data_IF_322642868821
#
_entry.id   IF_322642868821
#
_cell.length_a   1.000
_cell.length_b   1.000
_cell.length_c   1.000
_cell.angle_alpha   90.00
_cell.angle_beta   90.00
_cell.angle_gamma   90.00
#
_symmetry.space_group_name_H-M   'P 1'
#
loop_
_entity.id
_entity.type
_entity.pdbx_description
1 polymer ?
#
# COMPACT_ATOMS: atom_id res chain seq x y z
N UNK A 1 -2.94 -33.46 -34.31
CA UNK A 1 -3.79 -33.10 -33.09
C UNK A 1 -2.74 -31.99 -32.75
N UNK A 2 -3.08 -30.65 -33.14
CA UNK A 2 -2.84 -29.57 -32.88
C UNK A 2 -3.39 -28.81 -31.80
N UNK A 3 -2.81 -28.88 -30.17
CA UNK A 3 -3.34 -28.75 -29.20
C UNK A 3 -3.67 -27.25 -28.50
N UNK A 4 -5.26 -26.72 -28.25
CA UNK A 4 -6.07 -25.53 -27.52
C UNK A 4 -4.77 -25.21 -26.69
N UNK A 5 -3.75 -23.63 -27.09
CA UNK A 5 -3.43 -23.22 -26.38
C UNK A 5 -3.40 -21.96 -26.79
N UNK A 6 -3.75 -21.10 -27.40
CA UNK A 6 -4.17 -19.60 -27.43
C UNK A 6 -5.30 -19.25 -26.66
N UNK A 7 -6.05 -19.74 -25.79
CA UNK A 7 -7.40 -19.46 -25.79
C UNK A 7 -7.52 -19.42 -24.09
N UNK A 8 -6.72 -19.18 -23.33
CA UNK A 8 -6.14 -19.01 -22.22
C UNK A 8 -5.55 -17.47 -21.68
N UNK A 9 -5.07 -17.03 -23.19
CA UNK A 9 -4.19 -15.43 -22.56
C UNK A 9 -5.57 -14.65 -22.59
N UNK A 10 -6.62 -14.85 -23.42
CA UNK A 10 -7.88 -13.51 -23.61
C UNK A 10 -8.50 -13.42 -22.36
N UNK A 11 -8.64 -14.52 -21.12
CA UNK A 11 -9.40 -14.32 -19.96
C UNK A 11 -9.09 -13.78 -18.65
N UNK A 12 -7.72 -13.20 -18.67
CA UNK A 12 -7.05 -12.21 -17.86
C UNK A 12 -6.93 -11.16 -17.61
N UNK A 13 -7.38 -10.50 -18.85
CA UNK A 13 -7.57 -9.06 -19.26
C UNK A 13 -9.00 -8.26 -18.93
N UNK A 14 -10.00 -8.90 -18.86
CA UNK A 14 -11.42 -8.88 -18.63
C UNK A 14 -11.86 -8.81 -17.54
N UNK A 15 -11.54 -8.78 -16.37
CA UNK A 15 -11.84 -7.30 -15.70
C UNK A 15 -11.57 -6.09 -15.94
N UNK A 16 -12.50 -5.89 -17.17
CA UNK A 16 -12.51 -4.14 -17.64
C UNK A 16 -13.90 -4.64 -17.35
N UNK A 17 -13.52 -3.25 -15.68
CA UNK A 17 -14.24 -2.83 -14.72
C UNK A 17 -15.07 -1.86 -16.22
N UNK A 18 -16.17 -1.92 -16.33
CA UNK A 18 -17.18 -1.74 -17.38
C UNK A 18 -17.49 0.09 -16.71
N UNK A 19 -16.84 0.56 -17.34
CA UNK A 19 -17.14 2.15 -17.06
C UNK A 19 -18.28 2.78 -17.49
N UNK A 20 -19.37 2.03 -18.25
CA UNK A 20 -20.52 2.45 -18.70
C UNK A 20 -21.41 2.40 -16.88
N UNK A 21 -21.41 1.58 -16.34
CA UNK A 21 -21.55 1.54 -14.93
C UNK A 21 -21.47 2.46 -14.18
N UNK A 22 -20.83 3.40 -13.98
CA UNK A 22 -20.29 4.30 -13.45
C UNK A 22 -20.64 5.74 -14.21
N UNK A 23 -21.84 5.90 -13.70
CA UNK A 23 -22.21 7.16 -13.72
C UNK A 23 -21.80 8.66 -12.88
N UNK A 24 -21.34 9.42 -13.44
CA UNK A 24 -20.99 10.65 -13.00
C UNK A 24 -22.35 11.31 -12.34
N UNK A 25 -21.74 11.57 -10.95
CA UNK A 25 -23.49 11.90 -10.21
C UNK A 25 -23.56 13.41 -10.59
N UNK A 26 -24.75 13.68 -12.02
CA UNK A 26 -25.17 14.60 -12.14
C UNK A 26 -25.72 15.40 -10.91
N UNK A 27 -25.84 17.00 -11.24
CA UNK A 27 -26.52 17.98 -10.02
C UNK A 27 -27.87 17.72 -9.99
N UNK A 28 -28.00 16.90 -11.08
CA UNK A 28 -29.96 16.20 -10.58
C UNK A 28 -30.42 15.09 -10.15
N UNK A 29 -29.11 14.52 -9.37
CA UNK A 29 -28.95 12.71 -8.98
C UNK A 29 -29.72 13.64 -7.45
N UNK A 30 -30.82 13.18 -6.82
CA UNK A 30 -31.14 13.30 -5.97
C UNK A 30 -30.44 12.40 -4.92
N UNK A 31 -29.64 13.67 -3.97
CA UNK A 31 -28.53 12.99 -2.89
C UNK A 31 -30.12 13.34 -1.81
N UNK A 32 -30.28 11.89 -1.31
CA UNK A 32 -31.03 12.29 -0.25
C UNK A 32 -30.53 12.94 0.90
N UNK A 33 -31.58 14.07 1.44
CA UNK A 33 -30.78 15.14 2.61
C UNK A 33 -31.79 14.37 3.77
N UNK A 34 -31.21 13.28 3.61
CA UNK A 34 -31.75 12.48 5.03
C UNK A 34 -31.00 13.31 6.69
N UNK A 35 -31.82 14.44 6.82
CA UNK A 35 -31.10 14.94 8.23
C UNK A 35 -30.67 13.82 9.50
N UNK A 36 -30.96 12.87 9.30
CA UNK A 36 -29.77 11.63 10.45
C UNK A 36 -28.05 11.28 9.48
N UNK A 37 -28.06 11.74 8.61
CA UNK A 37 -26.57 11.86 7.78
C UNK A 37 -25.77 12.53 8.34
N UNK A 38 -26.13 13.65 9.03
CA UNK A 38 -25.63 14.46 9.64
C UNK A 38 -25.44 14.63 10.80
N UNK A 39 -25.37 13.65 11.99
CA UNK A 39 -25.23 13.34 13.40
C UNK A 39 -23.72 13.13 13.49
N UNK A 40 -22.89 11.91 13.11
CA UNK A 40 -22.02 11.13 12.64
C UNK A 40 -21.53 11.61 11.83
N UNK A 41 -19.66 11.74 12.75
CA UNK A 41 -18.48 12.46 12.18
C UNK A 41 -17.43 11.84 11.78
N UNK A 42 -17.35 11.98 9.89
CA UNK A 42 -16.48 10.96 9.55
C UNK A 42 -15.05 11.30 9.78
N UNK A 43 -13.55 11.32 10.31
CA UNK A 43 -12.87 11.37 10.43
C UNK A 43 -11.85 10.48 9.63
N UNK A 44 -10.80 11.09 8.36
CA UNK A 44 -10.32 10.27 7.81
C UNK A 44 -8.67 10.71 7.79
N UNK A 45 -7.64 9.55 8.66
CA UNK A 45 -7.02 10.19 8.38
C UNK A 45 -5.85 10.07 7.35
N UNK A 46 -5.18 10.83 7.79
CA UNK A 46 -3.53 11.27 6.66
C UNK A 46 -2.72 11.84 6.84
N UNK A 47 -1.55 11.29 6.40
CA UNK A 47 -0.22 11.20 6.53
C UNK A 47 0.67 12.16 6.14
N UNK A 48 1.41 12.86 6.02
CA UNK A 48 2.20 13.88 5.38
C UNK A 48 2.95 12.96 4.02
N UNK A 49 2.63 12.00 3.64
CA UNK A 49 2.79 10.92 2.36
C UNK A 49 2.16 11.60 1.06
N UNK A 50 2.70 12.09 -0.04
CA UNK A 50 1.76 13.05 -1.04
C UNK A 50 0.79 11.95 -1.58
N UNK A 51 0.58 10.69 -1.57
CA UNK A 51 -0.15 9.27 -2.47
C UNK A 51 -1.42 9.53 -1.43
N UNK A 52 -0.76 9.80 0.23
CA UNK A 52 -1.73 9.80 0.96
C UNK A 52 -2.87 10.87 1.40
N UNK A 53 -2.18 11.87 1.09
CA UNK A 53 -2.98 12.97 1.04
C UNK A 53 -3.70 13.66 -0.33
N UNK A 54 -3.20 12.86 -1.67
CA UNK A 54 -3.93 13.05 -2.88
C UNK A 54 -5.03 12.24 -2.32
N UNK A 55 -5.14 10.82 -2.63
CA UNK A 55 -6.22 10.20 -2.14
C UNK A 55 -7.52 10.76 -0.97
N UNK A 56 -6.72 10.48 0.07
CA UNK A 56 -7.98 11.18 1.41
C UNK A 56 -8.59 12.56 1.15
N UNK A 57 -7.78 13.29 0.20
CA UNK A 57 -8.85 14.65 -0.25
C UNK A 57 -9.74 14.11 -1.19
N UNK A 58 -9.14 13.52 -2.46
CA UNK A 58 -10.46 12.76 -3.17
C UNK A 58 -11.43 12.15 -2.81
N UNK A 59 -11.12 11.42 -1.87
CA UNK A 59 -12.27 10.94 -1.13
C UNK A 59 -12.96 11.83 -0.02
N UNK A 60 -12.47 12.53 0.48
CA UNK A 60 -13.18 13.66 1.26
C UNK A 60 -14.15 14.46 0.32
N UNK A 61 -13.94 14.84 -0.78
CA UNK A 61 -14.96 15.60 -1.77
C UNK A 61 -15.82 14.69 -2.48
N UNK A 62 -15.33 13.48 -2.43
CA UNK A 62 -16.66 12.16 -2.57
C UNK A 62 -17.80 11.97 -1.73
N UNK A 63 -17.33 11.86 -0.50
CA UNK A 63 -18.25 11.96 1.00
C UNK A 63 -19.02 13.35 0.96
N UNK A 64 -18.45 14.93 0.82
CA UNK A 64 -19.18 15.90 0.79
C UNK A 64 -20.05 16.25 -0.17
N UNK A 65 -19.05 16.40 -1.60
CA UNK A 65 -19.73 16.94 -2.26
C UNK A 65 -20.90 15.72 -3.46
N UNK A 66 -20.50 14.50 -3.06
CA UNK A 66 -21.58 13.66 -4.02
C UNK A 66 -22.02 13.22 -3.08
N UNK A 67 -21.99 12.20 -1.86
CA UNK A 67 -22.43 11.72 -1.16
C UNK A 67 -23.56 12.73 0.05
N UNK A 68 -22.85 14.02 0.26
CA UNK A 68 -23.46 14.86 0.71
C UNK A 68 -23.11 14.90 2.35
N UNK A 69 -22.18 14.30 2.47
CA UNK A 69 -22.06 13.95 4.18
C UNK A 69 -21.20 15.55 4.66
N UNK A 70 -21.93 16.21 5.74
CA UNK A 70 -21.76 17.52 6.01
C UNK A 70 -20.33 17.28 7.08
N UNK A 71 -20.11 16.17 7.85
CA UNK A 71 -19.23 16.21 9.10
C UNK A 71 -18.46 15.59 8.57
N UNK A 72 -17.49 15.68 7.58
CA UNK A 72 -16.32 14.79 7.44
C UNK A 72 -15.57 15.78 7.73
N UNK A 73 -13.81 15.68 8.40
CA UNK A 73 -12.99 16.21 8.56
C UNK A 73 -11.82 15.55 8.50
N UNK A 74 -10.80 15.61 7.95
CA UNK A 74 -9.11 15.13 8.03
C UNK A 74 -8.13 15.44 9.42
N UNK A 75 -7.79 14.07 9.44
CA UNK A 75 -7.19 13.79 10.89
C UNK A 75 -5.53 13.41 10.52
N UNK A 76 -4.61 14.56 10.80
CA UNK A 76 -3.20 14.36 10.00
C UNK A 76 -2.75 13.16 11.47
N UNK A 77 -2.24 12.62 11.16
CA UNK A 77 -1.30 11.86 11.52
C UNK A 77 -0.01 11.35 11.15
N UNK A 78 0.97 11.31 12.22
CA UNK A 78 2.66 11.43 12.20
C UNK A 78 3.38 9.85 12.46
N UNK A 79 2.32 9.12 12.29
CA UNK A 79 2.85 7.71 11.80
C UNK A 79 2.78 7.22 10.80
N UNK A 80 3.60 6.31 10.00
CA UNK A 80 3.16 5.06 9.42
C UNK A 80 3.42 3.84 9.26
N UNK A 81 3.28 3.55 10.72
CA UNK A 81 3.21 2.16 11.02
C UNK A 81 1.69 1.60 10.53
N UNK A 82 1.40 0.45 10.61
CA UNK A 82 -0.04 -0.04 10.16
C UNK A 82 -0.70 -0.43 11.00
N UNK A 83 -0.44 -1.14 12.08
CA UNK A 83 -0.70 -1.66 13.30
C UNK A 83 -1.17 -0.24 14.12
N UNK A 84 -0.18 0.66 14.40
CA UNK A 84 -0.54 2.02 15.38
C UNK A 84 -1.48 2.79 14.30
N UNK A 85 -1.72 2.69 13.21
CA UNK A 85 -2.86 4.21 12.35
C UNK A 85 -4.14 2.69 12.33
N UNK A 86 -4.27 1.84 12.46
CA UNK A 86 -5.78 0.88 12.01
C UNK A 86 -6.03 0.32 13.73
N UNK A 87 -4.94 0.80 14.82
CA UNK A 87 -5.57 0.85 16.49
C UNK A 87 -5.26 2.37 16.53
N UNK A 88 -5.65 3.79 15.47
CA UNK A 88 -6.26 5.10 16.30
C UNK A 88 -7.35 4.62 15.13
N UNK A 89 -7.85 3.93 13.88
CA UNK A 89 -9.20 3.98 13.60
C UNK A 89 -9.94 2.75 14.64
N UNK A 90 -10.03 1.76 15.20
CA UNK A 90 -10.26 1.35 16.17
C UNK A 90 -10.50 2.03 17.37
N UNK A 91 -10.09 2.72 17.52
CA UNK A 91 -10.42 3.73 18.97
C UNK A 91 -11.67 4.69 18.71
N UNK A 92 -11.82 4.75 17.75
CA UNK A 92 -13.08 5.63 17.40
C UNK A 92 -14.20 5.48 17.88
N UNK A 93 -14.58 4.08 17.90
CA UNK A 93 -15.39 3.30 18.74
C UNK A 93 -15.55 4.30 20.29
N UNK A 94 -14.71 4.35 20.78
CA UNK A 94 -14.63 5.11 22.35
C UNK A 94 -14.26 6.60 22.13
N UNK A 95 -13.65 7.47 21.34
CA UNK A 95 -13.78 8.36 21.09
C UNK A 95 -14.28 8.84 19.77
N UNK A 96 -15.76 9.44 19.85
CA UNK A 96 -15.62 9.52 18.06
C UNK A 96 -15.25 10.84 17.55
N UNK A 97 -14.29 11.40 17.81
CA UNK A 97 -13.58 12.53 17.49
C UNK A 97 -12.26 12.00 17.07
N UNK A 98 -11.73 10.57 16.88
CA UNK A 98 -10.68 10.37 16.47
C UNK A 98 -10.91 9.27 15.69
N UNK A 99 -10.49 9.67 14.22
CA UNK A 99 -10.57 9.06 12.68
C UNK A 99 -11.12 7.65 12.45
N UNK A 100 -12.12 7.48 11.72
CA UNK A 100 -12.64 6.05 11.35
C UNK A 100 -12.48 5.84 10.49
N UNK A 101 -12.02 6.26 9.29
CA UNK A 101 -11.14 5.69 7.79
C UNK A 101 -10.02 6.18 7.70
N UNK A 102 -9.27 5.40 6.93
CA UNK A 102 -7.48 5.47 6.44
C UNK A 102 -7.76 4.46 5.01
N UNK A 103 -7.17 5.28 3.80
CA UNK A 103 -7.26 4.88 2.53
C UNK A 103 -5.79 4.63 2.38
N UNK A 104 -4.87 4.31 3.19
CA UNK A 104 -3.83 3.84 2.51
C UNK A 104 -2.68 3.16 3.76
N UNK A 105 -3.25 2.55 4.70
CA UNK A 105 -2.90 1.88 5.40
C UNK A 105 -1.58 0.44 4.56
N UNK A 106 -0.03 0.66 4.92
CA UNK A 106 0.45 -0.22 4.16
C UNK A 106 0.57 -1.07 4.97
N UNK A 107 -0.22 -2.15 4.81
CA UNK A 107 0.12 -3.74 5.39
C UNK A 107 0.78 -4.24 4.66
N UNK A 108 2.44 -4.94 5.61
CA UNK A 108 2.89 -6.37 5.25
C UNK A 108 2.20 -6.84 5.02
N UNK A 109 2.30 -8.24 3.67
CA UNK A 109 1.77 -9.57 4.05
C UNK A 109 1.97 -10.35 4.77
N UNK A 110 2.55 -10.17 6.06
CA UNK A 110 2.89 -10.61 7.11
C UNK A 110 1.61 -10.07 8.25
N UNK A 111 0.80 -9.42 8.16
CA UNK A 111 -0.34 -8.71 8.55
C UNK A 111 -1.17 -9.34 8.23
N UNK A 112 -1.06 -10.91 9.19
CA UNK A 112 -2.29 -11.99 9.13
C UNK A 112 -3.55 -11.55 9.91
N UNK A 113 -4.09 -10.87 10.72
CA UNK A 113 -4.80 -10.41 11.44
C UNK A 113 -4.78 -8.64 11.65
N UNK A 114 -6.30 -8.11 11.36
CA UNK A 114 -6.29 -6.79 11.76
C UNK A 114 -6.27 -6.35 13.63
N UNK A 115 -6.54 -5.49 14.06
CA UNK A 115 -6.97 -4.90 14.84
C UNK A 115 -8.83 -5.23 14.93
N UNK A 116 -8.95 -5.59 16.56
CA UNK A 116 -10.19 -6.08 16.25
C UNK A 116 -11.05 -5.06 16.27
N UNK A 117 -12.07 -4.86 15.50
CA UNK A 117 -13.32 -3.71 15.34
C UNK A 117 -12.95 -3.45 14.39
N UNK A 118 -11.78 -3.12 13.66
CA UNK A 118 -11.01 -2.88 12.31
C UNK A 118 -11.75 -3.49 11.03
N UNK A 119 -12.22 -2.91 10.14
CA UNK A 119 -12.69 -3.84 8.94
C UNK A 119 -11.96 -3.37 7.64
N UNK A 120 -11.52 -4.28 6.86
CA UNK A 120 -10.80 -4.27 5.58
C UNK A 120 -12.00 -3.89 4.60
N UNK A 121 -12.33 -2.88 3.79
CA UNK A 121 -13.47 -2.55 2.90
C UNK A 121 -12.42 -2.38 1.82
N UNK A 122 -11.45 -3.27 1.62
CA UNK A 122 -10.38 -3.56 0.08
C UNK A 122 -9.42 -2.43 -0.34
N UNK A 123 -8.94 -2.77 -1.51
CA UNK A 123 -8.03 -1.67 -1.55
C UNK A 123 -8.27 -0.77 -2.25
N UNK A 124 -8.13 0.43 -1.79
CA UNK A 124 -8.91 2.02 -2.10
C UNK A 124 -7.38 2.05 -3.87
N UNK A 125 -6.42 1.61 -4.18
CA UNK A 125 -5.55 1.85 -5.00
C UNK A 125 -5.34 0.42 -5.69
N UNK A 126 -4.90 0.56 -6.63
CA UNK A 126 -4.45 -1.11 -7.27
C UNK A 126 -2.95 -1.40 -6.24
N UNK A 127 -3.64 -2.45 -6.09
CA UNK A 127 -2.26 -3.28 -4.98
C UNK A 127 -1.07 -2.99 -5.21
N UNK A 128 -0.24 -1.71 -4.73
CA UNK A 128 1.33 -1.57 -5.78
C UNK A 128 2.27 -2.55 -5.00
N UNK A 129 2.93 -3.16 -5.87
CA UNK A 129 3.94 -4.24 -5.60
C UNK A 129 5.05 -3.29 -5.02
N UNK A 130 5.20 -4.12 -3.62
CA UNK A 130 6.60 -3.39 -2.57
C UNK A 130 7.31 -5.00 -3.22
N UNK A 131 8.79 -4.51 -3.02
CA UNK A 131 9.64 -5.87 -3.26
C UNK A 131 10.73 -5.07 -3.67
N UNK A 132 11.75 -5.78 -3.49
CA UNK A 132 13.18 -5.58 -4.26
C UNK A 132 13.07 -5.68 -5.67
N UNK A 133 13.18 -4.20 -6.06
CA UNK A 133 13.83 -4.12 -8.04
C UNK A 133 14.90 -4.05 -8.69
N UNK A 134 15.63 -5.72 -9.06
CA UNK A 134 16.83 -4.99 -9.66
C UNK A 134 16.63 -5.21 -10.84
N UNK A 135 17.51 -4.66 -11.30
CA UNK A 135 17.48 -4.49 -13.34
C UNK A 135 17.65 -5.76 -14.01
N UNK A 136 16.87 -6.33 -15.02
CA UNK A 136 17.01 -7.68 -15.78
C UNK A 136 18.48 -7.99 -16.03
N UNK A 137 19.32 -6.65 -16.34
CA UNK A 137 20.31 -6.90 -17.39
C UNK A 137 21.61 -7.05 -15.83
N UNK A 138 21.44 -6.99 -14.52
CA UNK A 138 22.25 -7.48 -13.64
C UNK A 138 21.84 -9.00 -13.01
N UNK A 139 20.56 -9.67 -13.20
CA UNK A 139 20.74 -10.75 -13.16
C UNK A 139 21.07 -12.02 -14.00
N UNK A 140 21.79 -12.88 -13.39
CA UNK A 140 22.18 -14.21 -13.87
C UNK A 140 21.07 -15.03 -14.23
N UNK A 141 21.27 -15.81 -15.35
CA UNK A 141 19.55 -16.59 -15.83
C UNK A 141 19.68 -17.61 -14.30
N UNK A 142 20.93 -18.14 -13.40
CA UNK A 142 21.07 -19.35 -13.05
C UNK A 142 20.45 -18.93 -11.42
N UNK A 143 20.54 -17.66 -11.03
CA UNK A 143 19.83 -17.30 -9.82
C UNK A 143 18.62 -17.20 -9.44
N UNK A 144 17.79 -17.02 -10.65
CA UNK A 144 16.39 -17.00 -10.56
C UNK A 144 15.66 -18.42 -9.27
N UNK A 145 16.14 -19.27 -8.53
CA UNK A 145 15.07 -19.66 -7.60
C UNK A 145 15.62 -19.12 -6.02
N UNK A 146 16.80 -17.62 -5.93
CA UNK A 146 16.92 -17.12 -4.95
C UNK A 146 16.87 -16.18 -5.11
N UNK A 147 15.17 -15.51 -6.16
CA UNK A 147 15.79 -14.26 -6.05
C UNK A 147 14.17 -13.16 -5.52
N UNK A 148 13.54 -13.81 -4.63
CA UNK A 148 12.43 -13.13 -3.72
C UNK A 148 12.60 -13.40 -2.40
N UNK A 149 13.62 -13.18 -1.58
CA UNK A 149 13.30 -13.13 -0.01
C UNK A 149 13.23 -11.54 -0.08
N UNK A 150 11.65 -11.16 0.65
CA UNK A 150 11.44 -9.90 1.65
C UNK A 150 12.63 -9.67 2.43
N UNK A 151 12.42 -8.24 2.54
CA UNK A 151 13.29 -6.98 3.20
C UNK A 151 12.84 -7.47 4.58
N UNK A 152 12.12 -8.62 5.14
CA UNK A 152 11.63 -8.60 6.71
C UNK A 152 12.28 -9.45 6.80
N UNK A 153 13.50 -10.12 6.22
CA UNK A 153 14.72 -11.40 6.89
C UNK A 153 15.49 -10.45 7.46
N UNK A 154 16.07 -9.57 7.39
CA UNK A 154 16.61 -8.29 7.73
C UNK A 154 16.26 -7.30 9.22
N UNK A 155 15.01 -7.92 9.63
CA UNK A 155 14.18 -7.47 11.17
C UNK A 155 15.03 -7.94 12.04
N UNK A 156 14.73 -9.10 12.06
CA UNK A 156 15.47 -9.80 12.99
C UNK A 156 16.73 -11.31 12.69
N UNK A 157 17.51 -10.44 13.39
CA UNK A 157 18.92 -10.99 13.20
C UNK A 157 18.71 -12.93 13.19
N UNK A 158 18.28 -13.42 13.79
CA UNK A 158 17.68 -15.09 13.91
C UNK A 158 17.00 -15.82 12.87
N UNK A 159 16.63 -14.44 11.66
CA UNK A 159 15.58 -15.36 10.36
C UNK A 159 16.52 -16.21 10.23
N UNK A 160 15.86 -17.18 9.52
CA UNK A 160 17.04 -18.60 8.81
C UNK A 160 17.39 -17.87 7.76
N UNK A 161 17.28 -17.24 7.00
CA UNK A 161 17.91 -16.53 5.94
C UNK A 161 18.78 -15.60 6.08
N UNK A 162 19.04 -14.97 7.03
CA UNK A 162 19.48 -13.53 7.59
C UNK A 162 21.18 -13.94 6.77
N UNK A 163 21.91 -15.29 7.26
CA UNK A 163 23.01 -15.51 7.51
C UNK A 163 23.41 -15.69 5.55
N UNK A 164 22.33 -15.97 4.91
CA UNK A 164 22.61 -15.64 3.51
C UNK A 164 22.95 -14.34 2.58
N UNK A 165 23.12 -12.97 3.25
CA UNK A 165 23.33 -11.76 3.42
C UNK A 165 24.40 -11.18 3.91
N UNK A 166 24.76 -12.06 4.73
CA UNK A 166 25.63 -11.85 5.97
C UNK A 166 27.10 -11.68 4.64
N UNK A 167 27.46 -10.75 4.52
CA UNK A 167 29.25 -10.66 4.00
C UNK A 167 30.34 -11.23 4.79
N UNK A 168 31.40 -11.90 4.72
CA UNK A 168 32.30 -12.68 5.64
C UNK A 168 32.89 -10.77 5.30
N UNK A 169 33.92 -10.83 6.46
CA UNK A 169 34.74 -9.34 6.80
C UNK A 169 35.89 -9.91 5.96
N UNK A 170 36.69 -10.67 5.24
CA UNK A 170 37.70 -10.66 4.69
C UNK A 170 37.17 -10.41 2.68
N UNK A 171 35.83 -10.64 2.47
CA UNK A 171 35.34 -10.27 1.29
C UNK A 171 35.32 -9.06 1.22
N UNK A 172 34.38 -8.25 2.22
CA UNK A 172 33.93 -7.20 2.23
C UNK A 172 35.45 -6.51 2.38
N UNK A 173 36.45 -6.34 3.07
CA UNK A 173 37.90 -5.68 2.78
C UNK A 173 38.32 -5.35 1.93
N UNK A 174 38.38 -6.83 0.78
CA UNK A 174 38.81 -7.11 -0.53
C UNK A 174 38.00 -5.73 -1.48
N UNK A 175 36.98 -5.86 -1.19
CA UNK A 175 36.16 -5.08 -2.47
C UNK A 175 35.92 -3.90 -1.59
N UNK A 176 36.58 -3.17 -0.38
CA UNK A 176 36.55 -2.26 -0.08
C UNK A 176 38.09 -1.35 -0.60
N UNK A 177 38.94 -2.48 -0.75
CA UNK A 177 40.33 -2.05 -1.44
C UNK A 177 40.42 -2.03 -2.99
N UNK A 178 39.32 -2.50 -3.60
CA UNK A 178 38.77 -2.40 -4.78
C UNK A 178 38.45 -1.06 -5.42
N UNK A 179 37.14 -0.83 -4.37
CA UNK A 179 36.77 0.80 -4.80
C UNK A 179 37.74 1.30 -5.00
N UNK A 180 38.24 1.43 -3.54
CA UNK A 180 39.74 2.80 -3.67
C UNK A 180 40.59 2.71 -4.56
N UNK A 181 41.18 1.52 -5.59
CA UNK A 181 41.46 1.48 -6.76
C UNK A 181 40.54 2.15 -7.99
N UNK A 182 39.58 1.84 -8.09
CA UNK A 182 38.70 2.78 -9.11
C UNK A 182 38.97 4.31 -9.03
N UNK A 183 38.47 4.85 -7.89
CA UNK A 183 38.59 6.08 -7.31
C UNK A 183 39.80 6.76 -7.62
N UNK A 184 41.01 6.03 -8.10
CA UNK A 184 42.08 6.81 -8.31
C UNK A 184 42.51 6.25 -9.95
N UNK A 185 42.01 5.62 -10.70
CA UNK A 185 41.85 5.20 -12.23
C UNK A 185 40.72 6.30 -13.01
N UNK A 186 39.56 7.11 -12.37
CA UNK A 186 38.97 7.84 -13.07
C UNK A 186 38.61 8.99 -11.84
N UNK A 187 39.94 10.07 -12.69
CA UNK A 187 39.15 11.63 -11.96
C UNK A 187 37.95 12.00 -12.60
#
# INVERSE_FOLDING_TARGET
MIGLLPFFVILLVSSGIDSSKFHCVNNNDIISNDPKTNELEIGLQMTNRPLHQVITRIFFMFLKDVLGYRNVRIVPINTYDAWTTLDLVRRDNRYPNISMINLQAWMPYTFGALPENVLDAGASITLGRFGWFVPISKGTKDMLPYESLHYEIFQHVNNTYYDLYIMEDSVLNELLQISRFENILFP
#
